data_IF_922426217347
#
_entry.id   IF_922426217347
#
_cell.length_a   1.000
_cell.length_b   1.000
_cell.length_c   1.000
_cell.angle_alpha   90.00
_cell.angle_beta   90.00
_cell.angle_gamma   90.00
#
_symmetry.space_group_name_H-M   'P 1'
#
loop_
_entity.id
_entity.type
_entity.pdbx_description
1 polymer ?
#
# COMPACT_ATOMS: atom_id res chain seq x y z
N UNK A 1 -25.48 19.10 5.55
CA UNK A 1 -24.81 17.96 4.63
C UNK A 1 -25.77 18.49 3.13
N UNK A 2 -24.96 18.24 2.66
CA UNK A 2 -25.85 18.87 1.57
C UNK A 2 -25.98 17.22 0.40
N UNK A 3 -26.91 17.15 -0.38
CA UNK A 3 -26.90 15.75 -1.27
C UNK A 3 -27.44 16.46 -2.94
N UNK A 4 -26.80 15.36 -3.84
CA UNK A 4 -27.38 15.57 -5.21
C UNK A 4 -26.52 14.47 -6.04
N UNK A 5 -27.42 14.40 -7.37
CA UNK A 5 -27.47 13.98 -8.31
C UNK A 5 -26.65 14.39 -9.47
N UNK A 6 -25.34 13.73 -9.51
CA UNK A 6 -23.99 14.18 -10.60
C UNK A 6 -23.86 13.07 -11.14
N UNK A 7 -23.68 13.53 -12.89
CA UNK A 7 -23.28 11.92 -13.58
C UNK A 7 -23.51 10.54 -13.12
N UNK A 8 -24.97 10.39 -12.67
CA UNK A 8 -25.74 9.34 -12.04
C UNK A 8 -25.45 8.52 -10.98
N UNK A 9 -24.42 9.47 -9.95
CA UNK A 9 -24.00 9.23 -9.32
C UNK A 9 -24.37 10.11 -8.02
N UNK A 10 -24.46 9.16 -6.86
CA UNK A 10 -25.07 10.16 -5.79
C UNK A 10 -23.49 10.76 -4.99
N UNK A 11 -23.84 11.83 -4.84
CA UNK A 11 -22.57 13.02 -3.98
C UNK A 11 -23.10 13.37 -2.82
N UNK A 12 -22.36 13.72 -1.56
CA UNK A 12 -22.88 14.40 -0.68
C UNK A 12 -21.61 15.28 -0.19
N UNK A 13 -21.62 16.43 0.57
CA UNK A 13 -20.42 17.09 1.28
C UNK A 13 -21.24 18.08 1.84
N UNK A 14 -19.90 19.36 2.42
CA UNK A 14 -20.59 19.99 3.43
C UNK A 14 -20.34 21.54 2.53
N UNK A 15 -20.33 21.50 1.14
CA UNK A 15 -19.92 22.51 0.51
C UNK A 15 -20.84 22.38 -0.84
N UNK A 16 -21.02 23.74 -1.53
CA UNK A 16 -21.67 23.69 -2.95
C UNK A 16 -21.39 22.04 -3.74
N UNK A 17 -22.33 21.59 -3.91
CA UNK A 17 -22.10 20.45 -5.00
C UNK A 17 -22.25 20.78 -6.44
N UNK A 18 -22.12 19.72 -7.42
CA UNK A 18 -22.14 19.60 -8.60
C UNK A 18 -23.55 18.86 -8.88
N UNK A 19 -24.21 19.21 -9.99
CA UNK A 19 -25.35 18.40 -10.20
C UNK A 19 -27.46 18.99 -9.87
N UNK A 20 -28.07 18.00 -9.70
CA UNK A 20 -29.34 18.57 -9.17
C UNK A 20 -29.71 18.25 -7.98
N UNK A 21 -29.95 18.57 -7.15
CA UNK A 21 -30.17 18.90 -5.66
C UNK A 21 -31.31 17.69 -4.71
N UNK A 22 -30.83 16.87 -4.19
CA UNK A 22 -31.28 15.55 -3.33
C UNK A 22 -31.99 16.11 -2.37
N UNK A 23 -33.33 15.71 -1.90
CA UNK A 23 -33.71 15.81 -0.19
C UNK A 23 -33.41 15.11 0.65
N UNK A 24 -33.09 13.87 0.23
CA UNK A 24 -33.06 12.96 0.89
C UNK A 24 -31.91 11.80 -0.15
N UNK A 25 -31.06 10.50 0.76
CA UNK A 25 -30.31 9.34 0.49
C UNK A 25 -31.07 8.41 -0.40
N UNK A 26 -31.12 7.57 -1.68
CA UNK A 26 -31.52 6.61 -1.65
C UNK A 26 -31.23 5.14 -0.52
N UNK A 27 -32.00 4.46 -0.51
CA UNK A 27 -31.66 3.48 0.62
C UNK A 27 -30.40 2.60 0.23
N UNK A 28 -30.27 2.19 -1.46
CA UNK A 28 -29.45 1.53 -2.29
C UNK A 28 -28.53 2.13 -3.29
N UNK A 29 -27.33 1.88 -3.25
CA UNK A 29 -25.88 2.13 -4.39
C UNK A 29 -24.90 3.04 -3.41
N UNK A 30 -23.92 2.98 -4.00
CA UNK A 30 -23.03 3.89 -3.60
C UNK A 30 -23.08 5.66 -3.26
N UNK A 31 -22.59 5.80 -2.46
CA UNK A 31 -22.30 7.60 -2.03
C UNK A 31 -21.44 7.73 -1.92
N UNK A 32 -20.45 9.24 -2.90
CA UNK A 32 -19.68 9.85 -2.93
C UNK A 32 -19.42 10.65 -1.86
N UNK A 33 -19.32 11.26 -0.82
CA UNK A 33 -18.69 12.01 -0.02
C UNK A 33 -17.74 13.16 -0.44
N UNK A 34 -17.69 14.16 -1.24
CA UNK A 34 -17.11 15.08 -2.24
C UNK A 34 -16.43 16.12 -0.63
N UNK A 35 -14.79 16.14 -0.72
CA UNK A 35 -14.26 16.91 0.24
C UNK A 35 -13.13 18.18 -0.42
N UNK A 36 -12.60 18.30 -0.04
CA UNK A 36 -11.65 19.49 -0.14
C UNK A 36 -10.21 19.59 0.13
N UNK A 37 -9.03 18.93 -0.53
CA UNK A 37 -7.70 19.14 0.25
C UNK A 37 -6.64 19.30 -0.75
N UNK A 38 -5.62 19.74 -0.95
CA UNK A 38 -4.73 20.02 -2.17
C UNK A 38 -4.20 18.69 -2.54
N UNK A 39 -3.99 18.62 -4.05
CA UNK A 39 -3.86 17.18 -4.32
C UNK A 39 -2.51 16.95 -3.94
N UNK A 40 -2.33 15.46 -3.50
CA UNK A 40 -0.62 14.82 -3.57
C UNK A 40 -0.59 14.92 -2.12
N UNK A 41 -1.69 15.76 -1.36
CA UNK A 41 -0.72 15.81 0.29
C UNK A 41 -1.97 14.91 1.11
N UNK A 42 -2.42 13.36 0.58
CA UNK A 42 -3.00 12.66 1.15
C UNK A 42 -3.76 11.94 0.62
N UNK A 43 -4.98 10.79 0.95
CA UNK A 43 -5.68 10.26 0.28
C UNK A 43 -6.77 11.21 -0.79
N UNK A 44 -6.29 10.68 -2.00
CA UNK A 44 -7.67 11.15 -2.54
C UNK A 44 -9.18 10.62 -2.79
N UNK A 45 -8.84 9.11 -2.53
CA UNK A 45 -10.44 8.07 -2.33
C UNK A 45 -10.02 7.89 -1.01
N UNK A 46 -11.14 6.73 -0.25
CA UNK A 46 -10.70 5.83 0.28
C UNK A 46 -12.54 5.43 0.97
N UNK A 47 -12.90 4.32 1.74
CA UNK A 47 -14.00 3.58 2.09
C UNK A 47 -14.55 4.57 3.58
N UNK A 48 -15.17 5.11 3.70
CA UNK A 48 -15.77 5.83 4.73
C UNK A 48 -16.77 4.55 5.87
N UNK A 49 -16.22 4.56 7.01
CA UNK A 49 -16.72 3.11 7.79
C UNK A 49 -17.09 3.96 8.44
N UNK A 50 -16.54 5.10 9.29
CA UNK A 50 -17.32 6.00 9.99
C UNK A 50 -17.66 7.23 10.47
N UNK A 51 -18.39 8.19 10.95
CA UNK A 51 -18.39 9.48 10.82
C UNK A 51 -17.44 10.27 10.94
N UNK A 52 -16.53 10.57 11.83
CA UNK A 52 -15.71 11.19 12.05
C UNK A 52 -14.70 10.88 10.95
N UNK A 53 -14.63 10.06 9.40
CA UNK A 53 -13.96 9.93 8.44
C UNK A 53 -14.73 11.07 7.57
N UNK A 54 -15.77 11.41 7.31
CA UNK A 54 -16.22 12.62 6.62
C UNK A 54 -15.61 14.20 7.05
N UNK A 55 -14.00 14.05 6.82
CA UNK A 55 -13.47 15.19 6.82
C UNK A 55 -11.87 15.66 5.84
N UNK A 56 -11.91 16.36 5.56
CA UNK A 56 -10.55 16.40 5.24
C UNK A 56 -9.18 16.27 5.69
N UNK A 57 -9.45 15.95 6.88
CA UNK A 57 -8.28 15.86 7.79
C UNK A 57 -7.26 14.99 7.13
N UNK A 58 -6.44 14.65 7.30
CA UNK A 58 -5.10 13.33 7.76
C UNK A 58 -4.39 13.44 8.60
N UNK A 59 -3.48 12.65 8.42
CA UNK A 59 -2.36 12.27 10.04
C UNK A 59 -2.49 11.14 10.29
N UNK A 60 -2.13 10.85 11.80
CA UNK A 60 -2.15 9.23 12.17
C UNK A 60 -3.59 8.94 13.04
N UNK A 61 -4.42 10.41 13.33
CA UNK A 61 -5.52 10.34 13.58
C UNK A 61 -6.59 9.59 12.77
N UNK A 62 -6.10 9.50 11.55
CA UNK A 62 -6.98 8.23 11.19
C UNK A 62 -7.04 7.02 10.82
N UNK A 63 -6.01 6.65 11.84
CA UNK A 63 -5.33 5.08 12.09
C UNK A 63 -6.14 5.09 13.82
N UNK A 64 -6.91 5.93 14.29
CA UNK A 64 -7.90 5.65 15.59
C UNK A 64 -9.14 6.05 15.27
N UNK A 65 -9.73 5.18 16.44
CA UNK A 65 -11.23 5.35 16.96
C UNK A 65 -11.43 6.44 18.05
N UNK A 66 -10.74 6.81 18.45
CA UNK A 66 -10.83 7.91 19.77
C UNK A 66 -11.02 9.01 18.90
N UNK A 67 -11.68 9.66 17.98
CA UNK A 67 -11.71 10.18 17.45
C UNK A 67 -13.16 10.95 17.74
N UNK A 68 -13.73 12.22 18.26
CA UNK A 68 -15.29 12.44 18.22
C UNK A 68 -15.77 12.00 17.29
N UNK A 69 -16.99 11.48 17.59
CA UNK A 69 -18.41 11.21 16.31
C UNK A 69 -18.74 12.16 16.26
N UNK A 70 -18.92 12.81 14.58
CA UNK A 70 -19.62 13.76 14.11
C UNK A 70 -20.64 13.81 14.06
N UNK A 71 -21.49 14.55 14.66
CA UNK A 71 -23.30 14.36 14.26
C UNK A 71 -23.52 14.48 12.94
N UNK A 72 -24.40 13.23 12.11
CA UNK A 72 -24.69 13.33 10.94
C UNK A 72 -26.06 13.08 10.45
N UNK A 73 -26.99 13.28 9.28
CA UNK A 73 -28.03 12.97 8.95
C UNK A 73 -27.90 11.41 9.22
N UNK A 74 -29.42 10.93 9.77
CA UNK A 74 -29.99 9.39 10.13
C UNK A 74 -29.41 8.27 8.52
N UNK A 75 -29.80 9.32 7.20
CA UNK A 75 -30.20 8.47 6.19
C UNK A 75 -28.30 8.01 6.16
N UNK A 76 -27.42 9.02 6.31
CA UNK A 76 -25.88 9.25 6.08
C UNK A 76 -25.58 8.37 6.74
N UNK A 77 -26.07 8.45 7.90
CA UNK A 77 -25.02 7.66 8.88
C UNK A 77 -25.40 5.50 8.83
N UNK A 78 -26.77 5.51 8.41
CA UNK A 78 -27.24 3.97 7.66
C UNK A 78 -26.46 3.30 6.99
N UNK A 79 -26.34 4.79 5.56
CA UNK A 79 -25.26 4.39 4.55
C UNK A 79 -23.67 3.72 4.92
N UNK A 80 -23.27 4.91 5.97
CA UNK A 80 -21.85 4.34 6.44
C UNK A 80 -21.97 2.91 7.28
N UNK A 81 -22.81 2.55 7.77
CA UNK A 81 -23.19 1.46 8.60
C UNK A 81 -23.23 0.34 7.50
N UNK A 82 -23.67 0.56 6.35
CA UNK A 82 -24.24 -0.15 5.25
C UNK A 82 -22.72 -0.46 4.52
N UNK A 83 -22.01 0.45 4.53
CA UNK A 83 -19.78 0.15 3.56
C UNK A 83 -21.12 0.94 2.43
N UNK A 84 -21.76 1.81 2.48
CA UNK A 84 -21.96 2.39 0.78
C UNK A 84 -21.11 3.44 0.74
N UNK A 85 -20.18 4.12 1.66
CA UNK A 85 -19.95 5.80 1.40
C UNK A 85 -18.84 5.34 1.19
N UNK A 86 -18.14 6.13 0.28
CA UNK A 86 -16.27 6.04 -0.36
C UNK A 86 -16.67 7.94 -0.80
N UNK A 87 -15.29 8.05 0.11
CA UNK A 87 -14.91 9.59 0.09
C UNK A 87 -13.99 10.06 -1.36
N UNK A 88 -14.16 11.06 -1.36
CA UNK A 88 -13.31 11.84 -2.79
C UNK A 88 -12.99 13.43 -3.07
N UNK A 89 -12.11 13.18 -3.18
CA UNK A 89 -11.20 14.50 -3.06
C UNK A 89 -11.62 15.82 -4.12
N UNK A 90 -12.63 16.35 -4.32
CA UNK A 90 -12.87 17.11 -5.11
C UNK A 90 -12.37 18.32 -6.35
N UNK A 91 -10.87 18.35 -4.97
CA UNK A 91 -9.89 19.38 -5.27
C UNK A 91 -8.92 19.20 -6.48
N UNK A 92 -8.89 17.76 -6.40
CA UNK A 92 -8.35 16.98 -7.44
C UNK A 92 -8.43 17.24 -8.89
N UNK A 93 -7.51 17.49 -9.71
CA UNK A 93 -8.58 17.98 -10.95
C UNK A 93 -8.62 16.98 -12.04
N UNK A 94 -8.60 15.84 -11.57
CA UNK A 94 -9.43 14.21 -12.36
C UNK A 94 -10.00 13.71 -11.39
N UNK A 95 -11.00 14.80 -10.43
CA UNK A 95 -11.51 13.32 -9.24
C UNK A 95 -12.60 13.32 -10.24
N UNK A 96 -13.34 13.68 -11.04
CA UNK A 96 -14.25 13.05 -11.96
C UNK A 96 -13.86 11.65 -12.07
N UNK A 97 -12.56 10.93 -12.61
CA UNK A 97 -12.51 9.74 -12.49
C UNK A 97 -12.15 8.87 -11.51
N UNK A 98 -12.30 9.72 -10.31
CA UNK A 98 -12.31 8.97 -9.23
C UNK A 98 -13.83 8.47 -8.87
N UNK A 99 -14.70 8.77 -9.46
CA UNK A 99 -16.51 8.67 -9.23
C UNK A 99 -16.69 7.38 -9.62
N UNK A 100 -15.92 6.45 -10.14
CA UNK A 100 -15.35 4.93 -10.66
C UNK A 100 -14.69 4.64 -9.90
N UNK A 101 -14.77 3.51 -9.23
CA UNK A 101 -13.67 2.58 -9.03
C UNK A 101 -13.12 1.77 -10.26
N UNK A 102 -11.91 1.37 -10.52
CA UNK A 102 -12.25 0.10 -11.73
C UNK A 102 -12.54 -0.89 -11.41
N UNK A 103 -13.62 -1.67 -12.26
CA UNK A 103 -14.08 -2.89 -11.79
C UNK A 103 -13.28 -4.39 -11.85
N UNK A 104 -13.30 -4.80 -10.66
CA UNK A 104 -12.93 -5.71 -9.88
C UNK A 104 -13.22 -7.23 -11.09
N UNK A 105 -12.47 -7.50 -11.36
CA UNK A 105 -12.74 -8.70 -12.42
C UNK A 105 -12.30 -9.90 -11.65
N UNK A 106 -12.61 -11.43 -12.18
CA UNK A 106 -12.35 -12.18 -11.23
C UNK A 106 -10.96 -12.73 -10.74
N UNK A 107 -10.21 -12.57 -12.32
CA UNK A 107 -8.45 -12.70 -12.06
C UNK A 107 -7.99 -11.60 -12.86
N UNK A 108 -6.98 -11.11 -12.10
CA UNK A 108 -6.23 -10.06 -13.10
C UNK A 108 -4.86 -10.44 -13.23
N UNK A 109 -4.62 -9.71 -14.42
CA UNK A 109 -2.97 -9.62 -14.82
C UNK A 109 -1.80 -9.42 -14.15
N UNK A 110 -0.90 -9.86 -13.47
CA UNK A 110 0.49 -9.37 -13.00
C UNK A 110 1.52 -9.44 -13.51
N UNK A 111 1.72 -8.28 -13.79
CA UNK A 111 3.77 -8.22 -14.29
C UNK A 111 4.66 -7.65 -13.37
N UNK A 112 5.61 -8.29 -13.21
CA UNK A 112 6.66 -8.30 -12.14
C UNK A 112 8.13 -8.16 -13.53
N UNK A 113 8.94 -6.78 -12.66
CA UNK A 113 9.77 -6.37 -13.03
C UNK A 113 10.63 -7.09 -12.20
N UNK A 114 11.92 -7.42 -12.77
CA UNK A 114 13.17 -8.15 -12.26
C UNK A 114 13.01 -8.90 -11.90
N UNK A 115 13.97 -10.43 -11.90
CA UNK A 115 14.13 -11.89 -11.98
C UNK A 115 14.95 -12.06 -10.54
N UNK A 116 15.71 -10.89 -9.28
CA UNK A 116 16.75 -11.12 -8.76
C UNK A 116 16.47 -12.04 -7.77
N UNK A 117 17.06 -12.10 -6.68
CA UNK A 117 16.57 -12.97 -5.48
C UNK A 117 15.16 -13.13 -4.83
N UNK A 118 14.45 -11.71 -4.52
CA UNK A 118 13.72 -11.03 -4.27
C UNK A 118 12.30 -11.37 -5.22
N UNK A 119 12.43 -11.52 -6.86
CA UNK A 119 11.58 -10.89 -7.48
C UNK A 119 11.30 -12.95 -7.88
N UNK A 120 12.19 -13.34 -8.43
CA UNK A 120 12.37 -14.54 -8.71
C UNK A 120 10.94 -15.56 -7.46
N UNK A 121 11.80 -15.39 -6.31
CA UNK A 121 10.97 -16.11 -4.70
C UNK A 121 9.22 -15.76 -4.91
N UNK A 122 9.46 -14.13 -5.17
CA UNK A 122 7.77 -13.79 -4.81
C UNK A 122 6.76 -14.21 -6.35
N UNK A 123 7.81 -13.98 -7.68
CA UNK A 123 6.96 -15.00 -8.50
C UNK A 123 6.73 -16.59 -8.25
N UNK A 124 7.58 -17.35 -7.52
CA UNK A 124 6.88 -18.57 -7.17
C UNK A 124 5.88 -18.71 -6.09
N UNK A 125 6.07 -17.97 -5.09
CA UNK A 125 5.18 -17.77 -4.52
C UNK A 125 3.78 -17.65 -4.83
N UNK A 126 3.71 -16.43 -6.07
CA UNK A 126 2.45 -16.22 -6.74
C UNK A 126 2.07 -17.21 -7.97
N UNK A 127 3.00 -17.59 -8.17
CA UNK A 127 2.63 -19.31 -9.30
C UNK A 127 2.09 -20.19 -7.99
N UNK A 128 2.37 -20.90 -6.51
CA UNK A 128 1.91 -21.37 -5.84
C UNK A 128 0.55 -21.14 -5.57
N UNK A 129 0.21 -19.92 -4.99
CA UNK A 129 -1.11 -19.54 -4.27
C UNK A 129 -1.60 -18.27 -4.55
N UNK A 130 -1.63 -18.09 -5.81
CA UNK A 130 -2.65 -16.97 -6.64
C UNK A 130 -3.20 -17.18 -7.56
N UNK A 131 -3.43 -18.51 -7.79
CA UNK A 131 -4.64 -19.28 -8.79
C UNK A 131 -5.68 -18.76 -9.20
N UNK A 132 -6.44 -18.43 -7.63
CA UNK A 132 -7.38 -17.89 -7.68
C UNK A 132 -8.14 -16.38 -7.79
N UNK A 133 -7.05 -15.58 -7.88
CA UNK A 133 -7.38 -14.24 -8.48
C UNK A 133 -6.23 -13.82 -9.40
N UNK A 134 -5.26 -14.74 -9.47
CA UNK A 134 -4.02 -14.19 -10.84
C UNK A 134 -4.43 -14.99 -11.77
N UNK A 135 -4.54 -14.48 -13.12
CA UNK A 135 -4.79 -15.18 -14.63
C UNK A 135 -3.48 -15.30 -15.07
N UNK A 136 -2.65 -14.25 -15.21
CA UNK A 136 -1.55 -14.30 -15.80
C UNK A 136 -0.06 -13.89 -14.78
N UNK A 137 0.97 -14.55 -14.68
CA UNK A 137 2.03 -13.41 -13.94
C UNK A 137 2.90 -13.39 -15.29
N UNK A 138 3.31 -12.58 -15.99
CA UNK A 138 4.21 -11.91 -16.89
C UNK A 138 5.45 -11.28 -16.20
N UNK A 139 6.66 -12.09 -16.59
CA UNK A 139 7.93 -11.66 -16.41
C UNK A 139 8.69 -11.20 -17.06
N UNK A 140 9.35 -9.83 -16.45
CA UNK A 140 9.99 -8.75 -16.98
C UNK A 140 11.66 -9.32 -16.01
N UNK A 141 12.51 -8.71 -16.93
CA UNK A 141 14.23 -8.85 -16.90
C UNK A 141 15.03 -8.04 -17.78
N UNK A 142 15.63 -6.84 -17.43
CA UNK A 142 16.77 -6.31 -18.73
C UNK A 142 17.29 -7.47 -18.85
N UNK A 143 17.91 -8.45 -18.23
CA UNK A 143 18.79 -9.59 -18.94
C UNK A 143 17.81 -10.41 -20.10
N UNK A 144 18.18 -10.87 -21.40
CA UNK A 144 17.27 -11.11 -22.07
C UNK A 144 17.00 -12.72 -21.86
N UNK A 145 17.99 -13.74 -21.17
CA UNK A 145 18.07 -14.69 -20.73
C UNK A 145 17.43 -15.19 -19.34
N UNK A 146 16.95 -13.93 -18.18
CA UNK A 146 16.53 -14.43 -17.41
C UNK A 146 14.73 -14.80 -17.00
N UNK A 147 14.07 -14.29 -17.91
CA UNK A 147 12.65 -14.51 -18.15
C UNK A 147 12.43 -15.63 -18.81
N UNK A 148 13.15 -15.72 -19.96
CA UNK A 148 13.26 -17.36 -20.44
C UNK A 148 13.67 -18.54 -19.27
N UNK A 149 14.38 -18.53 -18.33
CA UNK A 149 14.48 -19.24 -17.62
C UNK A 149 13.49 -19.59 -16.30
N UNK A 150 12.78 -18.00 -16.03
CA UNK A 150 12.06 -18.49 -15.04
C UNK A 150 10.73 -19.02 -15.63
N UNK A 151 10.22 -18.64 -17.03
CA UNK A 151 8.96 -18.37 -17.62
C UNK A 151 9.32 -20.52 -17.59
N UNK A 152 10.63 -20.66 -18.43
CA UNK A 152 10.49 -22.36 -18.40
C UNK A 152 10.05 -23.06 -16.70
N UNK A 153 10.77 -22.60 -16.01
CA UNK A 153 11.14 -22.97 -14.55
C UNK A 153 10.09 -23.53 -13.80
N UNK A 154 8.94 -22.18 -13.79
CA UNK A 154 7.72 -21.91 -13.42
C UNK A 154 6.36 -22.29 -14.29
N UNK A 155 6.57 -22.48 -15.53
CA UNK A 155 5.78 -23.09 -16.66
C UNK A 155 5.55 -24.83 -16.40
N UNK A 156 6.56 -25.02 -15.45
CA UNK A 156 6.75 -26.40 -15.12
C UNK A 156 5.81 -27.13 -14.12
N UNK A 157 5.88 -26.00 -12.97
CA UNK A 157 4.98 -26.25 -11.63
C UNK A 157 3.30 -26.59 -12.45
N UNK A 158 2.63 -27.65 -11.28
CA UNK A 158 2.18 -28.33 -12.29
C UNK A 158 0.47 -27.93 -11.29
N UNK A 159 0.24 -26.53 -11.94
CA UNK A 159 -0.95 -25.94 -11.26
C UNK A 159 -1.53 -25.10 -12.54
N UNK A 160 -2.60 -24.88 -13.16
CA UNK A 160 -3.34 -24.49 -14.15
C UNK A 160 -3.39 -23.09 -14.14
N UNK A 161 -3.40 -22.14 -12.81
CA UNK A 161 -3.07 -21.04 -12.91
C UNK A 161 -1.63 -19.95 -11.66
N UNK A 162 -1.48 -19.00 -11.62
CA UNK A 162 -1.50 -18.35 -13.05
C UNK A 162 -0.61 -18.92 -14.30
N UNK A 163 -1.18 -18.38 -15.38
CA UNK A 163 -0.39 -18.81 -16.44
C UNK A 163 1.17 -17.96 -16.41
N UNK A 164 2.47 -18.23 -16.47
CA UNK A 164 3.41 -17.56 -16.91
C UNK A 164 3.67 -17.03 -18.47
N UNK A 165 4.17 -15.94 -18.37
CA UNK A 165 4.29 -15.41 -20.19
C UNK A 165 6.07 -14.52 -20.03
N UNK A 166 6.87 -14.54 -20.49
CA UNK A 166 7.86 -13.39 -21.06
C UNK A 166 6.66 -11.99 -21.07
N UNK A 167 7.35 -10.92 -20.88
CA UNK A 167 7.19 -9.82 -20.92
C UNK A 167 7.90 -8.82 -21.54
N UNK A 168 7.76 -8.09 -22.81
CA UNK A 168 8.96 -7.24 -22.73
C UNK A 168 8.99 -5.91 -21.90
N UNK A 169 9.81 -5.25 -22.01
CA UNK A 169 9.76 -3.95 -20.96
C UNK A 169 8.85 -2.96 -21.47
N UNK A 170 8.96 -2.65 -23.00
CA UNK A 170 7.66 -1.96 -23.47
C UNK A 170 6.59 -1.94 -22.72
N UNK A 171 6.17 -3.27 -23.05
CA UNK A 171 4.56 -3.98 -22.91
C UNK A 171 4.26 -3.74 -20.80
N UNK A 172 5.63 -3.97 -20.32
CA UNK A 172 5.03 -3.96 -18.86
C UNK A 172 4.29 -3.43 -18.10
N UNK A 173 3.46 -2.45 -18.57
CA UNK A 173 2.15 -2.02 -18.18
C UNK A 173 1.38 -2.54 -19.18
N UNK A 174 1.06 -3.35 -19.51
CA UNK A 174 0.11 -4.22 -19.74
C UNK A 174 -0.78 -4.92 -19.04
N UNK A 175 -1.03 -4.25 -18.15
CA UNK A 175 -1.20 -5.70 -17.06
C UNK A 175 -2.31 -4.87 -16.02
N UNK A 176 -3.04 -5.74 -14.56
CA UNK A 176 -3.70 -5.00 -13.88
C UNK A 176 -2.95 -4.84 -12.65
N UNK A 177 -1.74 -5.26 -12.61
CA UNK A 177 -1.11 -5.21 -11.27
C UNK A 177 0.14 -5.08 -11.93
N UNK A 178 1.04 -4.19 -11.59
CA UNK A 178 2.76 -3.65 -11.68
C UNK A 178 3.39 -4.26 -10.88
N UNK A 179 4.44 -4.95 -10.72
CA UNK A 179 4.95 -5.27 -9.47
C UNK A 179 6.80 -4.57 -9.85
N UNK A 180 7.44 -3.77 -9.14
CA UNK A 180 8.46 -3.37 -8.84
C UNK A 180 9.57 -3.70 -8.44
N UNK A 181 10.10 -4.63 -8.73
CA UNK A 181 11.13 -5.71 -7.82
C UNK A 181 12.41 -5.27 -8.26
N UNK A 182 13.23 -4.19 -9.11
CA UNK A 182 14.27 -3.93 -9.39
C UNK A 182 15.26 -2.67 -8.41
N UNK A 183 16.10 -3.07 -8.39
CA UNK A 183 17.38 -2.63 -7.47
C UNK A 183 18.86 -2.65 -8.28
N UNK A 184 19.39 -1.12 -8.32
CA UNK A 184 20.53 -1.06 -8.68
C UNK A 184 21.79 -1.30 -7.82
N UNK A 185 21.23 -1.60 -6.56
CA UNK A 185 22.36 -1.85 -5.58
C UNK A 185 21.49 -2.38 -4.46
N UNK A 186 22.32 -3.43 -4.02
CA UNK A 186 21.77 -4.29 -2.90
C UNK A 186 22.94 -4.37 -1.45
N UNK A 187 23.30 -3.83 -1.09
CA UNK A 187 24.18 -4.08 0.31
C UNK A 187 25.34 -5.53 0.46
N UNK A 188 26.05 -5.28 0.35
CA UNK A 188 27.00 -6.58 0.77
C UNK A 188 26.92 -7.24 1.87
N UNK A 189 26.50 -8.10 2.37
CA UNK A 189 26.69 -8.95 3.75
C UNK A 189 27.24 -8.12 4.61
N UNK A 190 28.40 -7.35 4.44
CA UNK A 190 29.44 -6.99 5.19
C UNK A 190 29.38 -5.56 5.99
N UNK A 191 28.75 -4.86 5.00
CA UNK A 191 28.07 -3.14 6.01
C UNK A 191 27.24 -3.42 6.90
N UNK A 192 27.70 -2.88 7.76
CA UNK A 192 27.25 -2.75 9.02
C UNK A 192 26.49 -1.79 9.43
N UNK A 193 25.99 0.16 8.86
CA UNK A 193 25.72 1.27 8.92
C UNK A 193 24.53 1.36 8.99
N UNK A 194 24.16 2.44 9.62
CA UNK A 194 22.73 2.60 9.46
C UNK A 194 22.18 3.54 7.70
N UNK A 195 23.67 4.43 7.30
CA UNK A 195 23.61 4.85 6.44
C UNK A 195 23.06 4.19 4.77
N UNK A 196 23.64 2.85 5.02
CA UNK A 196 22.84 2.16 3.71
C UNK A 196 21.71 1.97 3.41
N UNK A 197 20.58 2.59 3.79
CA UNK A 197 18.99 2.87 3.58
C UNK A 197 19.48 4.30 2.42
N UNK A 198 19.45 5.13 2.86
CA UNK A 198 20.02 6.46 2.34
C UNK A 198 20.64 5.85 1.21
N UNK A 199 21.89 5.53 0.74
CA UNK A 199 22.91 5.26 -0.21
C UNK A 199 21.63 4.30 -1.05
N UNK A 200 21.37 3.40 -0.65
CA UNK A 200 20.29 2.55 -1.64
C UNK A 200 19.14 3.27 -2.13
N UNK A 201 18.28 4.36 -1.34
CA UNK A 201 17.27 5.08 -1.82
C UNK A 201 17.91 5.85 -3.13
N UNK A 202 19.08 6.57 -2.73
CA UNK A 202 19.66 7.40 -3.77
C UNK A 202 19.78 6.67 -4.90
N UNK A 203 20.37 5.29 -5.04
CA UNK A 203 20.70 4.60 -6.04
C UNK A 203 19.03 3.74 -6.99
N UNK A 204 18.24 4.00 -5.86
CA UNK A 204 16.90 3.13 -6.68
C UNK A 204 15.94 4.45 -6.72
N UNK A 205 15.83 5.32 -6.08
CA UNK A 205 15.22 6.40 -6.42
C UNK A 205 15.14 6.63 -8.11
N UNK A 206 15.91 7.15 -8.73
CA UNK A 206 16.13 7.16 -10.38
C UNK A 206 15.48 6.10 -11.33
N UNK A 207 15.73 5.25 -10.42
CA UNK A 207 14.88 3.71 -11.51
C UNK A 207 13.35 3.59 -10.83
N UNK A 208 12.58 3.75 -9.95
CA UNK A 208 11.65 3.78 -9.00
C UNK A 208 10.60 5.19 -10.03
N UNK A 209 11.25 6.73 -10.51
CA UNK A 209 10.79 7.63 -10.80
C UNK A 209 10.52 7.45 -12.26
N UNK A 210 11.58 6.46 -13.28
CA UNK A 210 11.66 6.40 -14.26
C UNK A 210 10.48 5.56 -14.80
N UNK A 211 10.21 4.27 -13.78
CA UNK A 211 9.31 3.63 -14.01
C UNK A 211 7.55 4.44 -13.92
N UNK A 212 7.57 5.27 -12.81
CA UNK A 212 6.20 6.09 -12.69
C UNK A 212 6.02 6.91 -14.24
N UNK A 213 7.27 7.47 -14.22
CA UNK A 213 7.11 8.18 -15.79
C UNK A 213 6.25 7.09 -17.26
N UNK A 214 6.93 6.24 -16.95
CA UNK A 214 6.47 5.63 -17.91
C UNK A 214 4.93 4.96 -17.86
N UNK A 215 4.84 5.01 -16.02
CA UNK A 215 3.56 4.41 -16.03
C UNK A 215 2.55 5.56 -16.56
N UNK A 216 2.89 6.73 -16.51
CA UNK A 216 2.02 7.39 -17.03
C UNK A 216 1.94 7.68 -18.43
N UNK A 217 3.67 7.56 -19.20
CA UNK A 217 3.17 7.29 -20.82
C UNK A 217 1.74 6.76 -21.15
N UNK A 218 2.27 5.29 -20.24
CA UNK A 218 1.29 4.14 -20.73
C UNK A 218 0.06 4.03 -20.49
N UNK A 219 -0.56 5.76 -19.69
CA UNK A 219 -1.99 5.70 -19.21
C UNK A 219 -2.27 4.49 -18.61
N UNK A 220 -1.30 4.40 -17.32
CA UNK A 220 -1.46 3.08 -16.46
C UNK A 220 -2.79 3.39 -15.41
N UNK A 221 -3.56 2.45 -15.43
CA UNK A 221 -4.76 2.47 -14.71
C UNK A 221 -4.78 1.38 -13.49
N UNK A 222 -3.87 0.85 -13.41
CA UNK A 222 -3.69 -0.43 -12.62
C UNK A 222 -3.01 -0.29 -11.43
N UNK A 223 -2.85 -1.18 -10.84
CA UNK A 223 -1.90 -0.72 -9.26
C UNK A 223 -0.25 -1.01 -9.31
N UNK A 224 0.13 -0.40 -9.28
CA UNK A 224 1.66 -0.13 -9.20
C UNK A 224 1.86 -0.38 -7.85
N UNK A 225 3.22 -1.57 -7.50
CA UNK A 225 3.38 -2.23 -6.76
C UNK A 225 5.25 -1.94 -6.60
N UNK A 226 5.36 -1.42 -5.19
CA UNK A 226 7.20 -1.62 -5.05
C UNK A 226 7.58 -2.37 -4.04
N UNK A 227 8.31 -3.77 -4.31
CA UNK A 227 8.38 -4.41 -3.27
C UNK A 227 10.25 -4.31 -2.96
N UNK A 228 10.77 -3.56 -4.20
CA UNK A 228 12.13 -3.02 -3.37
C UNK A 228 12.45 -1.73 -2.58
N UNK A 229 13.57 -2.69 -2.00
CA UNK A 229 14.21 -1.40 -0.70
C UNK A 229 14.80 0.26 -1.28
N UNK A 230 14.44 0.95 -0.79
CA UNK A 230 14.01 1.22 0.31
C UNK A 230 11.78 1.77 0.02
N UNK A 231 11.42 0.59 0.27
CA UNK A 231 10.11 0.80 -0.03
C UNK A 231 9.15 2.01 0.02
N UNK A 232 8.77 2.41 0.86
CA UNK A 232 8.18 3.65 1.21
C UNK A 232 8.58 4.75 0.56
N UNK A 233 9.88 5.12 0.67
CA UNK A 233 10.26 6.36 -0.48
C UNK A 233 10.64 6.13 -2.14
N UNK A 234 10.56 4.96 -2.25
CA UNK A 234 10.71 4.45 -3.47
C UNK A 234 8.93 4.87 -4.12
N UNK A 235 7.80 4.45 -3.33
CA UNK A 235 6.43 4.54 -4.18
C UNK A 235 6.14 5.99 -3.97
N UNK A 236 6.51 6.69 -2.76
CA UNK A 236 6.53 8.20 -3.04
C UNK A 236 7.37 8.85 -4.57
N UNK A 237 8.92 8.44 -4.96
CA UNK A 237 9.02 8.78 -5.69
C UNK A 237 8.51 8.52 -7.19
N UNK A 238 8.04 7.22 -7.79
CA UNK A 238 7.49 6.76 -8.19
C UNK A 238 5.71 7.70 -8.47
N UNK A 239 5.46 7.88 -7.60
CA UNK A 239 3.85 8.66 -7.20
C UNK A 239 4.18 10.37 -7.93
N UNK A 240 5.06 10.86 -7.32
CA UNK A 240 5.32 12.04 -7.91
C UNK A 240 6.00 12.46 -9.11
N UNK A 241 6.65 11.43 -9.34
CA UNK A 241 7.20 11.74 -10.38
C UNK A 241 6.36 11.20 -11.77
N UNK A 242 5.57 10.03 -11.62
CA UNK A 242 3.95 9.82 -12.48
C UNK A 242 3.41 11.68 -12.68
N UNK A 243 3.49 11.97 -11.71
CA UNK A 243 2.63 13.45 -11.39
C UNK A 243 3.45 14.98 -12.24
N UNK A 244 4.73 14.97 -12.65
CA UNK A 244 5.27 15.59 -12.74
C UNK A 244 5.48 16.33 -14.63
N UNK A 245 5.15 17.23 -15.21
CA UNK A 245 5.54 17.37 -16.34
C UNK A 245 6.82 17.06 -16.79
N UNK A 246 7.34 17.70 -18.10
CA UNK A 246 8.56 17.81 -18.44
C UNK A 246 9.38 18.90 -18.27
N UNK A 247 8.10 19.83 -17.43
CA UNK A 247 9.32 21.12 -16.82
C UNK A 247 9.61 20.96 -15.58
N UNK A 248 8.97 19.27 -14.75
CA UNK A 248 9.06 19.33 -13.32
C UNK A 248 8.32 19.72 -12.79
N UNK A 249 7.30 20.36 -13.26
CA UNK A 249 6.27 20.80 -12.07
C UNK A 249 4.86 20.32 -11.83
N UNK A 250 4.10 19.79 -11.05
CA UNK A 250 3.52 18.55 -10.87
C UNK A 250 2.14 19.15 -11.49
N UNK A 251 1.39 18.28 -12.45
CA UNK A 251 0.25 18.68 -13.44
C UNK A 251 -0.48 17.72 -13.01
N UNK A 252 -0.62 16.61 -11.91
CA UNK A 252 -1.68 15.66 -11.55
C UNK A 252 -2.03 14.88 -12.81
N UNK A 253 -1.39 14.39 -13.57
CA UNK A 253 -2.23 13.63 -14.84
C UNK A 253 -1.26 11.85 -14.77
N UNK A 254 -0.60 11.69 -13.71
CA UNK A 254 0.28 10.59 -13.63
C UNK A 254 -0.81 9.55 -12.46
N UNK A 255 -0.56 9.08 -11.64
CA UNK A 255 -0.69 7.93 -10.90
C UNK A 255 -1.68 8.69 -9.75
N UNK A 256 -2.46 8.21 -9.68
CA UNK A 256 -3.56 8.48 -7.75
C UNK A 256 -2.60 7.99 -6.81
N UNK A 257 -2.58 8.42 -5.69
CA UNK A 257 -2.02 7.94 -4.47
C UNK A 257 -2.68 6.14 -4.12
N UNK A 258 -4.06 6.23 -4.42
CA UNK A 258 -4.16 4.80 -4.21
C UNK A 258 -3.71 3.62 -5.21
N UNK A 259 -3.50 3.98 -5.91
CA UNK A 259 -2.86 3.02 -7.26
C UNK A 259 -1.55 2.84 -6.71
N UNK A 260 -0.82 3.17 -5.98
CA UNK A 260 0.60 3.12 -5.36
C UNK A 260 0.55 2.16 -4.10
N UNK A 261 1.18 1.54 -4.17
CA UNK A 261 1.24 0.18 -2.80
C UNK A 261 2.80 -0.02 -2.68
N UNK A 262 3.27 -0.17 -1.51
CA UNK A 262 4.45 -0.30 -0.80
C UNK A 262 4.06 -1.99 0.26
N UNK A 263 5.18 -3.39 -0.20
CA UNK A 263 4.92 -3.90 0.06
C UNK A 263 6.46 -4.51 0.99
N UNK A 264 6.24 -4.10 1.78
CA UNK A 264 8.15 -4.31 2.85
C UNK A 264 7.23 -4.84 4.36
N UNK A 265 6.30 -4.04 4.96
CA UNK A 265 5.87 -3.82 6.40
C UNK A 265 5.18 -5.53 6.89
N UNK A 266 4.85 -6.56 5.39
CA UNK A 266 4.30 -7.88 5.78
C UNK A 266 5.32 -8.71 6.23
N UNK A 267 6.47 -8.32 5.93
CA UNK A 267 7.77 -9.71 6.54
C UNK A 267 8.08 -8.60 8.33
N UNK A 268 7.70 -7.45 8.63
CA UNK A 268 7.78 -6.60 9.94
C UNK A 268 6.81 -7.49 9.93
N UNK A 269 5.59 -7.56 10.41
CA UNK A 269 4.29 -8.01 11.01
C UNK A 269 4.85 -9.71 11.21
N UNK A 270 5.29 -10.46 10.29
CA UNK A 270 5.87 -11.82 10.38
C UNK A 270 7.14 -11.88 11.03
N UNK A 271 7.89 -11.35 11.17
CA UNK A 271 9.09 -11.39 12.14
C UNK A 271 8.38 -11.02 13.98
N UNK A 272 7.95 -10.05 14.46
CA UNK A 272 7.26 -9.78 14.85
C UNK A 272 6.26 -10.85 15.72
N UNK A 273 5.84 -11.68 14.86
CA UNK A 273 4.85 -13.08 15.13
C UNK A 273 5.77 -14.02 15.44
N UNK A 274 6.99 -14.22 14.66
CA UNK A 274 8.20 -15.19 15.11
C UNK A 274 8.88 -14.94 16.71
N UNK A 275 9.04 -14.17 16.82
CA UNK A 275 9.40 -13.41 18.25
C UNK A 275 8.83 -13.89 19.17
N UNK A 276 7.62 -13.21 19.19
CA UNK A 276 6.17 -13.75 19.87
C UNK A 276 5.83 -14.67 20.46
N UNK A 277 5.96 -15.84 19.23
CA UNK A 277 5.80 -16.89 19.26
C UNK A 277 6.69 -18.02 20.21
N UNK A 278 8.23 -17.25 20.14
CA UNK A 278 9.45 -17.71 21.43
C UNK A 278 10.03 -17.22 22.68
N UNK A 279 8.96 -15.87 22.64
CA UNK A 279 8.94 -15.36 24.09
C UNK A 279 7.75 -15.16 24.48
N UNK A 280 7.55 -15.55 26.03
CA UNK A 280 6.26 -15.25 26.17
C UNK A 280 5.87 -13.99 26.94
N UNK A 281 6.90 -12.92 26.94
CA UNK A 281 6.72 -11.44 27.44
C UNK A 281 6.35 -11.25 25.62
N UNK A 282 6.27 -11.23 24.73
CA UNK A 282 5.23 -10.72 23.93
C UNK A 282 4.46 -11.52 23.38
N UNK A 283 3.54 -12.61 24.11
CA UNK A 283 2.50 -13.22 23.39
C UNK A 283 0.94 -12.18 23.20
N UNK A 284 1.35 -11.18 24.19
CA UNK A 284 0.10 -10.29 23.83
C UNK A 284 -0.22 -9.60 22.12
N UNK A 285 1.02 -9.75 21.43
CA UNK A 285 1.14 -9.72 20.18
C UNK A 285 0.36 -10.06 19.09
N UNK A 286 0.40 -11.72 19.48
CA UNK A 286 -0.57 -13.03 18.78
C UNK A 286 -2.09 -12.56 19.15
N UNK A 287 -2.44 -11.69 20.06
CA UNK A 287 -3.19 -11.67 19.86
C UNK A 287 -4.21 -10.52 19.36
N UNK A 288 -3.63 -9.37 19.79
CA UNK A 288 -4.01 -7.95 19.23
C UNK A 288 -2.75 -6.90 18.97
N UNK A 289 -1.72 -7.60 18.43
CA UNK A 289 -0.23 -6.73 18.15
C UNK A 289 -0.49 -6.40 16.68
N UNK A 290 0.16 -4.87 16.56
CA UNK A 290 0.26 -4.33 15.17
C UNK A 290 1.27 -3.95 14.74
N UNK A 291 1.92 -3.97 13.17
CA UNK A 291 2.65 -3.09 13.21
C UNK A 291 2.49 -2.06 12.08
N UNK A 292 3.29 -0.88 12.69
CA UNK A 292 3.28 0.32 11.77
C UNK A 292 4.41 0.58 11.52
N UNK A 293 4.54 1.63 10.24
CA UNK A 293 5.73 2.20 10.02
C UNK A 293 6.68 1.78 8.66
N UNK A 294 7.44 2.20 7.88
CA UNK A 294 8.16 1.62 7.01
C UNK A 294 8.85 0.74 7.49
N UNK A 295 9.39 -0.17 6.24
CA UNK A 295 9.83 -1.52 6.47
C UNK A 295 11.56 -1.09 6.64
N UNK A 296 11.72 -0.59 7.94
CA UNK A 296 13.03 -0.52 8.52
C UNK A 296 12.87 0.70 9.77
N UNK A 297 13.94 1.85 9.24
CA UNK A 297 14.34 2.54 10.53
C UNK A 297 12.90 3.63 10.32
N UNK A 298 12.10 3.54 11.36
CA UNK A 298 10.64 4.21 12.00
C UNK A 298 9.84 3.27 12.15
N UNK A 299 10.47 1.82 12.12
CA UNK A 299 9.02 0.90 12.17
C UNK A 299 9.11 1.09 13.62
N UNK A 300 7.45 0.26 13.86
CA UNK A 300 6.78 0.88 15.41
C UNK A 300 6.19 -0.99 15.09
N UNK A 301 6.52 -1.53 16.29
CA UNK A 301 5.82 -2.87 16.79
C UNK A 301 4.98 -2.69 18.01
N UNK A 302 3.71 -2.59 17.97
CA UNK A 302 3.12 -2.46 19.35
C UNK A 302 2.85 -3.90 19.60
N UNK A 303 2.79 -4.11 20.59
CA UNK A 303 3.36 -5.77 21.47
C UNK A 303 1.69 -5.85 21.43
N UNK A 304 0.79 -5.13 21.94
CA UNK A 304 -0.85 -5.23 21.78
C UNK A 304 -1.21 -3.69 22.06
N UNK A 305 -2.25 -3.43 21.22
CA UNK A 305 -3.11 -2.54 21.09
C UNK A 305 -4.15 -2.36 22.74
N UNK A 306 -4.35 -3.07 22.68
CA UNK A 306 -5.31 -3.20 24.49
C UNK A 306 -4.63 -3.14 25.46
N UNK A 307 -3.53 -3.91 25.84
CA UNK A 307 -2.22 -4.15 27.11
C UNK A 307 -1.06 -3.13 26.58
N UNK A 308 -1.06 -2.30 25.55
CA UNK A 308 0.23 -1.50 24.90
C UNK A 308 1.03 -1.18 25.93
N UNK A 309 2.32 -2.01 26.32
CA UNK A 309 3.41 -1.33 27.11
C UNK A 309 4.52 -0.90 26.11
N UNK A 310 5.18 0.28 26.41
CA UNK A 310 5.91 0.93 25.31
C UNK A 310 7.34 0.51 25.51
N UNK A 311 8.11 -0.34 26.50
CA UNK A 311 8.76 -0.85 26.70
C UNK A 311 8.98 -2.41 26.10
N UNK A 312 8.31 -2.97 26.01
CA UNK A 312 8.20 -4.12 25.45
C UNK A 312 7.79 -3.93 24.03
N UNK A 313 6.87 -2.85 23.65
CA UNK A 313 6.70 -2.71 22.17
C UNK A 313 8.30 -2.13 21.59
N UNK A 314 9.26 -1.25 22.67
CA UNK A 314 10.53 -0.99 21.14
C UNK A 314 11.21 -2.12 21.52
N UNK A 315 11.68 -3.06 22.44
CA UNK A 315 11.91 -3.94 22.74
C UNK A 315 11.66 -5.03 21.28
N UNK A 316 10.38 -5.33 20.88
CA UNK A 316 9.86 -6.64 20.16
C UNK A 316 10.68 -5.40 18.55
N UNK A 317 10.06 -4.12 18.76
CA UNK A 317 10.53 -3.42 17.52
C UNK A 317 11.98 -3.52 16.95
N UNK A 318 13.35 -3.22 18.05
CA UNK A 318 14.35 -3.39 17.59
C UNK A 318 14.68 -5.08 17.53
N UNK A 319 14.26 -6.04 17.69
CA UNK A 319 14.33 -7.48 17.79
C UNK A 319 13.69 -7.78 15.92
N UNK A 320 12.99 -7.08 15.82
CA UNK A 320 11.89 -7.12 14.32
C UNK A 320 12.75 -6.84 13.76
N UNK A 321 13.48 -5.09 13.59
CA UNK A 321 14.35 -4.56 12.56
C UNK A 321 15.07 -5.40 12.40
N UNK A 322 15.84 -6.07 13.30
CA UNK A 322 17.40 -6.74 13.24
C UNK A 322 17.68 -8.06 12.72
N UNK A 323 15.83 -8.47 12.55
CA UNK A 323 16.38 -10.16 12.15
C UNK A 323 16.89 -10.46 11.00
N UNK A 324 16.91 -9.90 9.76
CA UNK A 324 18.19 -9.62 8.57
C UNK A 324 19.29 -9.99 9.06
N UNK A 325 19.78 -8.96 9.98
CA UNK A 325 21.74 -9.37 10.81
C UNK A 325 21.78 -10.78 10.88
N UNK A 326 20.48 -11.30 12.28
CA UNK A 326 20.71 -12.90 12.27
C UNK A 326 21.44 -13.72 10.97
N UNK A 327 20.50 -13.58 10.51
CA UNK A 327 20.80 -14.22 8.70
C UNK A 327 21.99 -13.99 8.21
N UNK A 328 22.33 -12.76 8.33
CA UNK A 328 23.92 -12.55 7.43
C UNK A 328 24.74 -13.16 8.82
N UNK A 329 24.64 -12.58 9.57
CA UNK A 329 25.20 -13.56 10.61
C UNK A 329 25.75 -15.05 10.45
N UNK A 330 24.49 -15.93 9.83
CA UNK A 330 25.01 -17.52 9.69
C UNK A 330 25.74 -17.42 7.94
N UNK A 331 25.32 -16.59 7.28
CA UNK A 331 26.40 -16.58 5.78
C UNK A 331 25.28 -16.53 5.08
N UNK A 332 24.35 -16.52 5.04
CA UNK A 332 22.93 -16.08 3.78
C UNK A 332 22.40 -14.82 3.85
N UNK A 333 21.56 -14.24 2.44
CA UNK A 333 21.05 -13.23 1.90
C UNK A 333 19.90 -13.80 2.51
N UNK A 334 18.86 -12.21 3.49
CA UNK A 334 17.56 -12.44 4.29
C UNK A 334 16.40 -11.78 3.14
N UNK A 335 16.25 -12.89 2.09
CA UNK A 335 15.43 -12.08 0.61
C UNK A 335 14.34 -13.45 1.07
N UNK A 336 14.17 -14.17 1.36
CA UNK A 336 13.14 -15.44 1.46
C UNK A 336 11.68 -15.13 2.00
N UNK A 337 11.82 -14.52 3.04
CA UNK A 337 11.01 -14.10 3.94
C UNK A 337 10.60 -12.49 3.43
N UNK A 338 11.26 -11.96 3.21
CA UNK A 338 10.50 -10.73 2.51
C UNK A 338 9.21 -11.14 1.18
N UNK A 339 9.99 -11.64 0.41
CA UNK A 339 9.76 -11.80 -0.87
C UNK A 339 8.24 -12.55 -0.50
N UNK A 340 8.16 -13.08 0.14
CA UNK A 340 6.64 -14.60 0.67
C UNK A 340 6.10 -13.43 1.53
N UNK A 341 6.41 -13.08 2.47
CA UNK A 341 5.51 -12.46 3.48
C UNK A 341 5.41 -11.00 3.09
N UNK A 342 5.62 -10.12 3.14
CA UNK A 342 5.43 -8.81 1.94
C UNK A 342 5.11 -8.81 0.74
N UNK A 343 6.16 -9.71 -0.01
CA UNK A 343 5.76 -9.47 -1.30
C UNK A 343 4.38 -10.80 -2.23
N UNK A 344 4.58 -12.12 -1.97
CA UNK A 344 3.40 -12.94 -2.17
C UNK A 344 2.28 -12.79 -1.30
N UNK A 345 2.42 -12.73 0.18
CA UNK A 345 0.95 -13.11 0.90
C UNK A 345 0.50 -11.59 1.32
N UNK A 346 1.16 -10.53 1.30
CA UNK A 346 0.41 -9.63 1.96
C UNK A 346 -0.14 -9.01 0.26
N UNK A 347 0.21 -9.21 -0.72
CA UNK A 347 -0.36 -8.81 -2.00
C UNK A 347 -1.57 -9.36 -2.59
N UNK A 348 -1.16 -10.87 -1.93
CA UNK A 348 -2.80 -12.18 -2.79
C UNK A 348 -3.76 -11.60 -1.39
N UNK A 349 -3.42 -11.12 -0.13
CA UNK A 349 -4.03 -10.40 0.95
C UNK A 349 -4.88 -8.91 0.06
N UNK A 350 -4.14 -8.55 -0.51
CA UNK A 350 -4.78 -6.97 -1.49
C UNK A 350 -5.89 -7.23 -2.26
N UNK A 351 -4.77 -8.49 -3.14
CA UNK A 351 -6.23 -9.05 -4.56
C UNK A 351 -7.00 -9.68 -4.04
N UNK A 352 -7.02 -9.98 -3.39
CA UNK A 352 -8.33 -11.02 -2.26
C UNK A 352 -9.11 -9.85 -1.52
N UNK A 353 -8.71 -8.65 -1.37
CA UNK A 353 -9.71 -6.81 -0.52
C UNK A 353 -9.44 -8.32 1.17
N UNK A 354 -8.99 -9.04 1.82
CA UNK A 354 -8.34 -9.36 2.91
C UNK A 354 -7.66 -8.11 3.48
N UNK A 355 -7.46 -7.69 5.52
CA UNK A 355 -6.63 -7.05 5.92
C UNK A 355 -5.65 -7.30 5.39
N UNK A 356 -4.22 -6.78 5.47
CA UNK A 356 -2.94 -7.41 5.05
C UNK A 356 -2.34 -5.97 5.90
N UNK A 357 -0.82 -6.49 5.43
CA UNK A 357 -0.03 -5.19 6.14
C UNK A 357 0.89 -4.59 4.86
N UNK A 358 0.67 -3.54 4.36
CA UNK A 358 1.49 -3.15 3.05
C UNK A 358 1.67 -1.21 3.67
N UNK A 359 2.48 -0.45 2.60
CA UNK A 359 2.12 0.94 2.62
C UNK A 359 1.03 1.44 1.26
N UNK A 360 -0.03 2.41 2.13
CA UNK A 360 -0.58 3.04 1.69
C UNK A 360 -0.45 4.49 1.64
N UNK A 361 -0.35 5.35 0.48
CA UNK A 361 -0.60 7.02 0.74
C UNK A 361 -1.41 7.81 2.26
N UNK A 362 -0.29 8.14 2.87
CA UNK A 362 -1.27 8.83 4.33
C UNK A 362 -0.90 10.07 4.40
N UNK A 363 -1.17 11.12 4.85
CA UNK A 363 -1.06 12.53 4.79
C UNK A 363 0.85 13.06 4.21
N UNK A 364 0.89 12.74 2.77
CA UNK A 364 1.85 12.98 2.28
C UNK A 364 3.10 12.06 1.66
N UNK A 365 3.27 11.14 2.47
CA UNK A 365 3.76 10.01 2.82
C UNK A 365 3.67 8.54 2.70
N UNK A 366 4.30 7.57 2.31
CA UNK A 366 3.64 5.99 2.06
C UNK A 366 4.11 5.88 4.09
N UNK A 367 3.22 5.22 4.04
CA UNK A 367 3.59 4.15 5.38
C UNK A 367 2.76 2.97 5.94
N UNK A 368 3.13 2.16 6.16
CA UNK A 368 2.95 0.92 6.54
C UNK A 368 1.57 0.69 7.32
N UNK A 369 0.72 0.32 7.43
CA UNK A 369 -0.23 -0.40 8.65
C UNK A 369 -1.55 -1.45 8.01
N UNK A 370 -2.29 -2.10 8.84
CA UNK A 370 -2.95 -2.84 8.05
C UNK A 370 -4.05 -1.62 7.31
N UNK A 371 -4.44 -2.56 6.43
CA UNK A 371 -5.00 -2.12 5.65
C UNK A 371 -5.83 -3.63 4.40
N UNK A 372 -6.74 -2.70 3.36
CA UNK A 372 -7.40 -3.54 2.46
C UNK A 372 -7.93 -3.00 1.54
N UNK A 373 -8.51 -3.33 0.14
CA UNK A 373 -9.22 -2.99 -0.63
C UNK A 373 -10.62 -3.16 -0.89
N UNK A 374 -11.30 -2.61 0.28
CA UNK A 374 -12.88 -3.01 0.20
C UNK A 374 -13.63 -2.67 -1.37
N UNK A 375 -14.85 -3.63 -1.57
CA UNK A 375 -15.57 -3.07 -2.59
C UNK A 375 -16.07 -1.75 -3.07
N UNK A 376 -16.14 -0.91 -1.85
CA UNK A 376 -15.91 0.87 -1.50
C UNK A 376 -14.87 1.60 -1.78
N UNK A 377 -13.47 0.98 -1.83
CA UNK A 377 -12.60 1.70 -2.12
C UNK A 377 -11.27 1.22 -0.70
N UNK A 378 -10.21 1.93 -0.58
CA UNK A 378 -9.50 1.60 0.03
C UNK A 378 -9.61 1.76 1.27
N UNK A 379 -9.38 0.73 2.41
CA UNK A 379 -9.70 0.83 3.94
C UNK A 379 -8.54 0.83 4.37
N UNK A 380 -7.81 1.82 5.62
CA UNK A 380 -7.14 1.25 6.68
C UNK A 380 -7.69 0.66 7.90
N UNK A 381 -6.81 0.12 8.20
CA UNK A 381 -7.95 -0.10 10.01
C UNK A 381 -7.77 0.78 11.02
N UNK A 382 -8.91 0.59 11.68
CA UNK A 382 -8.64 1.62 12.54
C UNK A 382 -9.02 1.55 14.54
N UNK A 383 -8.45 1.67 15.29
CA UNK A 383 -8.16 0.63 15.95
C UNK A 383 -8.28 1.88 17.48
N UNK A 384 -8.30 1.65 18.61
CA UNK A 384 -8.70 2.20 19.98
C UNK A 384 -7.20 2.22 20.42
N UNK A 385 -6.33 3.64 19.48
CA UNK A 385 -5.00 3.51 19.51
C UNK A 385 -4.80 4.12 21.27
N UNK A 386 -3.13 3.95 22.02
CA UNK A 386 -3.06 4.17 22.88
C UNK A 386 -2.19 5.99 22.81
N UNK A 387 -2.34 6.79 24.01
CA UNK A 387 -1.92 7.96 23.14
C UNK A 387 -0.08 8.00 22.92
N UNK A 388 0.64 7.40 23.81
CA UNK A 388 1.81 7.09 23.60
C UNK A 388 2.30 6.35 22.27
N UNK A 389 1.30 5.01 21.50
CA UNK A 389 1.94 4.50 20.91
C UNK A 389 1.36 5.08 19.43
N UNK A 390 0.49 6.05 19.31
CA UNK A 390 -0.20 7.35 18.26
C UNK A 390 0.79 8.35 17.78
N UNK A 391 1.42 8.88 19.49
CA UNK A 391 2.34 9.62 18.41
C UNK A 391 3.68 9.59 18.57
N UNK A 392 4.02 8.45 18.63
CA UNK A 392 5.45 7.62 18.20
C UNK A 392 5.12 7.30 16.73
N UNK A 393 3.66 7.23 16.27
CA UNK A 393 3.14 6.92 14.54
C UNK A 393 3.11 8.53 14.30
N UNK A 394 3.23 9.29 14.63
CA UNK A 394 3.29 10.80 14.51
C UNK A 394 4.63 11.06 14.05
N UNK A 395 5.27 10.75 14.92
CA UNK A 395 6.78 10.97 14.88
C UNK A 395 7.43 10.37 13.34
N UNK A 396 7.20 8.77 13.26
CA UNK A 396 7.30 8.09 11.84
C UNK A 396 7.27 9.37 10.72
N UNK A 397 5.93 9.74 11.05
CA UNK A 397 4.92 10.07 10.09
C UNK A 397 6.34 11.47 9.34
N UNK A 398 6.70 12.74 10.57
CA UNK A 398 6.90 13.41 10.03
C UNK A 398 8.89 12.92 9.64
N UNK A 399 9.23 11.84 9.80
CA UNK A 399 10.25 11.82 9.85
C UNK A 399 10.28 10.98 8.65
N UNK A 400 9.69 10.72 8.03
CA UNK A 400 9.08 10.04 6.21
C UNK A 400 8.97 11.39 5.38
N UNK A 401 8.47 12.46 5.60
CA UNK A 401 8.06 13.95 4.94
C UNK A 401 9.73 14.35 5.02
N UNK A 402 10.57 14.04 5.75
CA UNK A 402 12.10 14.80 5.68
C UNK A 402 12.64 14.13 4.61
N UNK A 403 12.41 13.26 3.96
CA UNK A 403 13.21 11.97 2.87
C UNK A 403 12.26 12.41 1.77
N UNK A 404 13.30 13.44 1.28
CA UNK A 404 12.71 14.01 -0.27
C UNK A 404 13.03 13.07 -1.83
#
# INVERSE_FOLDING_TARGET
MQYSLYKNRVICGLVDLPGQPLAELPDEGEILFLFRRPPLTGRETFAVTHPSQLTADEGPEVLTTAQPSREVPADLARAIAQKRVRAVNAAHPRWEELLDLPPRGDKVRVNLLALGDVGSTLAMGLKLLGGDVISTLGLCDVRENVPQRWEFELGQIAVPFPRVKIVKPEDVFGCDVFLFCASRFVPDTAVKDGDVRMAQYELNRPLAASYGRMAREAGFKGMFCVVSDPVDPLCRAALLESNRNENGELDYKGLFPHQVRGFGLGVMNARARYYAEKDPRFVDFLIDGRTFGPHGEGLIVANSVSRYDDALSRELTEKTKHANLDMRQLGYKPYVAPALSSGALSLLGCLRGAWHCSSTYLDGVFMGAQNRVAPNGPQLERLPLPGALLERIRETMEQLKQIQ
#
